data_IF_967659606858
#
_entry.id   IF_967659606858
#
_cell.length_a   1.000
_cell.length_b   1.000
_cell.length_c   1.000
_cell.angle_alpha   90.00
_cell.angle_beta   90.00
_cell.angle_gamma   90.00
#
_symmetry.space_group_name_H-M   'P 1'
#
loop_
_entity.id
_entity.type
_entity.pdbx_description
1 polymer ?
#
# COMPACT_ATOMS: atom_id res chain seq x y z
N UNK A 1 20.38 1.44 -30.58
CA UNK A 1 18.66 1.18 -30.41
C UNK A 1 18.78 2.47 -29.43
N UNK A 2 18.56 4.20 -30.20
CA UNK A 2 18.55 5.28 -29.05
C UNK A 2 17.81 5.52 -30.06
N UNK A 3 17.16 5.79 -31.19
CA UNK A 3 16.18 6.41 -31.99
C UNK A 3 14.38 6.77 -31.43
N UNK A 4 14.61 5.71 -30.16
CA UNK A 4 13.03 5.87 -29.94
C UNK A 4 12.34 6.95 -28.53
N UNK A 5 13.90 7.23 -28.29
CA UNK A 5 13.81 8.34 -27.16
C UNK A 5 13.88 10.05 -27.56
N UNK A 6 14.33 10.55 -28.77
CA UNK A 6 14.14 11.78 -28.95
C UNK A 6 12.94 12.92 -28.94
N UNK A 7 12.16 12.47 -27.56
CA UNK A 7 10.69 13.41 -27.75
C UNK A 7 9.76 13.05 -26.95
N UNK A 8 10.07 12.09 -26.14
CA UNK A 8 9.28 11.43 -25.46
C UNK A 8 10.25 11.26 -23.50
N UNK A 9 9.38 12.37 -22.97
CA UNK A 9 10.00 12.32 -21.62
C UNK A 9 9.34 10.97 -20.89
N UNK A 10 10.49 10.03 -20.24
CA UNK A 10 10.11 8.60 -20.07
C UNK A 10 10.28 8.77 -18.45
N UNK A 11 8.79 8.47 -18.41
CA UNK A 11 8.41 8.33 -16.84
C UNK A 11 8.41 6.84 -16.85
N UNK A 12 9.23 6.57 -15.66
CA UNK A 12 9.29 5.31 -15.26
C UNK A 12 9.04 5.44 -13.18
N UNK A 13 8.15 4.36 -13.36
CA UNK A 13 7.37 4.05 -12.28
C UNK A 13 7.48 2.63 -11.72
N UNK A 14 8.27 2.43 -10.27
CA UNK A 14 8.67 1.48 -10.11
C UNK A 14 8.23 1.14 -8.72
N UNK A 15 7.71 0.47 -7.76
CA UNK A 15 7.36 -0.47 -6.52
C UNK A 15 7.86 -1.17 -6.31
N UNK A 16 9.15 -1.33 -5.95
CA UNK A 16 9.82 -2.94 -5.59
C UNK A 16 8.96 -3.02 -4.35
N UNK A 17 8.95 -3.98 -3.91
CA UNK A 17 7.77 -4.46 -2.35
C UNK A 17 8.70 -5.65 -1.82
N UNK A 18 9.88 -5.71 -0.97
CA UNK A 18 10.39 -6.84 -0.37
C UNK A 18 10.02 -7.21 0.56
N UNK A 19 9.74 -7.69 1.68
CA UNK A 19 9.25 -8.12 2.36
C UNK A 19 9.15 -9.35 2.93
N UNK A 20 9.83 -9.99 4.37
CA UNK A 20 9.76 -11.42 4.82
C UNK A 20 9.35 -11.54 6.15
N UNK A 21 8.47 -12.28 6.43
CA UNK A 21 8.24 -12.68 8.46
C UNK A 21 8.73 -13.90 8.29
N UNK A 22 9.76 -13.72 9.40
CA UNK A 22 10.63 -15.49 9.08
C UNK A 22 11.32 -15.19 10.60
N UNK A 23 10.39 -16.96 11.01
CA UNK A 23 11.40 -17.05 12.38
C UNK A 23 10.19 -16.71 13.81
N UNK A 24 9.23 -15.90 13.10
CA UNK A 24 7.78 -16.00 14.19
C UNK A 24 7.38 -17.17 15.13
N UNK A 25 7.36 -16.81 16.34
CA UNK A 25 6.68 -17.68 17.51
C UNK A 25 5.54 -16.74 18.22
N UNK A 26 4.44 -16.64 18.17
CA UNK A 26 3.31 -15.98 18.96
C UNK A 26 2.58 -17.46 19.71
N UNK A 27 2.51 -16.84 21.20
CA UNK A 27 2.15 -17.69 22.03
C UNK A 27 1.40 -16.77 22.90
N UNK A 28 0.05 -16.76 23.72
CA UNK A 28 -0.38 -16.65 24.62
C UNK A 28 -1.01 -15.12 24.13
N UNK A 29 -1.56 -14.97 22.81
CA UNK A 29 -2.19 -13.61 22.23
C UNK A 29 -3.36 -13.77 22.52
N UNK A 30 -3.84 -12.70 22.87
CA UNK A 30 -5.39 -12.08 22.49
C UNK A 30 -5.60 -10.84 21.69
N UNK A 31 -5.66 -11.35 20.30
CA UNK A 31 -6.28 -10.29 19.08
C UNK A 31 -7.15 -9.53 19.49
N UNK A 32 -7.57 -8.31 19.19
CA UNK A 32 -8.53 -7.57 18.90
C UNK A 32 -8.60 -7.35 17.78
N UNK A 33 -10.28 -7.15 17.08
CA UNK A 33 -11.10 -6.55 16.13
C UNK A 33 -10.63 -5.92 15.24
N UNK A 34 -10.60 -5.76 13.95
CA UNK A 34 -10.51 -4.54 13.19
C UNK A 34 -11.96 -4.55 12.82
N UNK A 35 -12.53 -2.89 13.59
CA UNK A 35 -14.24 -2.71 12.96
C UNK A 35 -14.05 -1.85 12.35
N UNK A 36 -14.12 -1.52 11.09
CA UNK A 36 -14.35 -0.22 9.99
C UNK A 36 -16.16 -0.35 10.15
N UNK A 37 -17.09 0.78 10.83
CA UNK A 37 -18.25 0.32 11.22
C UNK A 37 -18.91 1.34 10.17
N UNK A 38 -20.09 1.43 10.07
CA UNK A 38 -21.18 2.45 9.67
C UNK A 38 -20.51 3.71 10.04
N UNK A 39 -20.36 4.56 8.70
CA UNK A 39 -19.63 6.21 8.74
C UNK A 39 -18.23 6.27 9.52
N UNK A 40 -17.47 5.33 9.30
CA UNK A 40 -15.75 5.00 9.61
C UNK A 40 -15.39 5.57 8.30
N UNK A 41 -15.97 5.82 6.99
CA UNK A 41 -15.25 6.53 6.03
C UNK A 41 -16.34 7.23 5.34
N UNK A 42 -17.65 7.72 5.63
CA UNK A 42 -18.28 9.07 5.52
C UNK A 42 -17.47 10.33 5.17
N UNK A 43 -17.67 11.10 4.18
CA UNK A 43 -17.29 11.80 3.63
C UNK A 43 -15.96 11.63 2.98
N UNK A 44 -14.82 10.56 3.00
CA UNK A 44 -13.76 10.07 2.41
C UNK A 44 -13.67 10.34 1.48
N UNK A 45 -12.75 11.71 0.38
CA UNK A 45 -12.80 12.40 -0.30
C UNK A 45 -11.15 11.77 -0.88
N UNK A 46 -11.10 12.12 -2.39
CA UNK A 46 -9.81 11.51 -3.38
C UNK A 46 -9.38 10.13 -2.39
N UNK A 47 -7.97 9.82 -2.92
CA UNK A 47 -7.19 8.45 -2.70
C UNK A 47 -7.16 8.07 -1.26
N UNK A 48 -7.55 7.11 -0.68
CA UNK A 48 -7.72 6.15 0.85
C UNK A 48 -7.40 5.12 0.77
N UNK A 49 -6.11 4.49 1.12
CA UNK A 49 -6.21 3.10 2.23
C UNK A 49 -6.19 3.01 3.20
N UNK A 50 -6.89 1.85 3.33
CA UNK A 50 -7.20 1.49 4.88
C UNK A 50 -6.96 -0.17 5.01
N UNK A 51 -5.67 0.12 5.81
CA UNK A 51 -5.35 -1.32 6.38
C UNK A 51 -5.16 -1.73 7.74
N UNK A 52 -6.34 -3.16 7.95
CA UNK A 52 -6.48 -3.50 9.38
C UNK A 52 -6.06 -4.96 9.13
N UNK A 53 -4.97 -5.07 10.40
CA UNK A 53 -4.66 -5.97 10.59
C UNK A 53 -4.59 -6.47 12.43
N UNK A 54 -5.16 -6.99 12.67
CA UNK A 54 -5.08 -7.66 14.24
C UNK A 54 -4.42 -8.23 14.85
N UNK A 55 -3.59 -9.51 13.60
CA UNK A 55 -3.23 -10.61 13.81
C UNK A 55 -1.29 -10.51 14.11
N UNK A 56 -0.51 -11.40 14.88
CA UNK A 56 0.65 -10.96 15.31
C UNK A 56 1.36 -11.85 13.96
N UNK A 57 2.47 -11.36 13.50
CA UNK A 57 3.54 -11.89 12.36
C UNK A 57 3.13 -11.58 11.42
N UNK A 58 2.72 -10.31 11.23
CA UNK A 58 2.07 -9.07 9.53
C UNK A 58 2.98 -8.35 8.96
N UNK A 59 3.35 -8.85 7.83
CA UNK A 59 3.87 -7.90 6.95
C UNK A 59 2.82 -7.21 6.21
N UNK A 60 2.69 -5.68 6.08
CA UNK A 60 1.80 -5.11 5.19
C UNK A 60 2.74 -4.68 4.02
N UNK A 61 2.52 -4.11 2.85
CA UNK A 61 3.28 -3.94 1.80
C UNK A 61 2.45 -3.41 1.18
N UNK A 62 2.11 -1.68 1.39
CA UNK A 62 1.35 -1.24 0.37
C UNK A 62 1.76 -0.04 -0.31
N UNK A 63 1.98 0.41 -1.81
CA UNK A 63 2.52 1.31 -2.88
C UNK A 63 1.55 1.85 -3.37
N UNK A 64 1.68 3.01 -3.58
CA UNK A 64 0.81 3.84 -4.83
C UNK A 64 1.70 4.68 -5.17
N UNK A 65 1.58 4.42 -6.75
CA UNK A 65 2.08 5.72 -7.58
C UNK A 65 1.07 6.29 -8.38
N UNK A 66 1.12 7.92 -7.88
CA UNK A 66 0.00 8.70 -8.68
C UNK A 66 1.02 9.87 -9.10
N UNK A 67 0.90 9.76 -11.17
CA UNK A 67 0.99 10.45 -12.12
C UNK A 67 -0.01 11.41 -12.27
N UNK A 68 -0.13 13.16 -11.93
CA UNK A 68 -0.78 13.31 -12.45
C UNK A 68 -0.27 14.82 -13.21
N UNK A 69 -0.71 15.39 -14.38
CA UNK A 69 -1.19 16.10 -15.25
C UNK A 69 -1.99 17.07 -15.41
N UNK A 70 -2.17 18.00 -14.40
CA UNK A 70 -2.62 19.23 -14.37
C UNK A 70 -2.91 19.97 -15.61
N UNK A 71 -4.51 20.61 -16.42
CA UNK A 71 -4.31 21.43 -17.11
C UNK A 71 -4.55 22.94 -16.49
#
# INVERSE_FOLDING_TARGET
MLDGQRGMALITNTNDLDGAVYANSANDLVTGYNLVSDGSLVNNSGFNTVIQNSGNNVLIQNAVILNIQMQ
#
